data_IF_132353606745
#
_entry.id   IF_132353606745
#
_cell.length_a   1.000
_cell.length_b   1.000
_cell.length_c   1.000
_cell.angle_alpha   90.00
_cell.angle_beta   90.00
_cell.angle_gamma   90.00
#
_symmetry.space_group_name_H-M   'P 1'
#
loop_
_entity.id
_entity.type
_entity.pdbx_description
1 polymer ?
#
# COMPACT_ATOMS: atom_id res chain seq x y z
N UNK A 1 -6.72 -24.78 12.84
CA UNK A 1 -5.61 -24.50 12.71
C UNK A 1 -4.56 -25.80 12.56
N UNK A 2 -4.30 -26.57 11.37
CA UNK A 2 -3.72 -27.53 11.60
C UNK A 2 -1.73 -27.28 11.90
N UNK A 3 -1.72 -28.43 12.39
CA UNK A 3 0.16 -28.31 13.01
C UNK A 3 0.76 -27.44 11.64
N UNK A 4 0.53 -27.46 10.10
CA UNK A 4 1.01 -27.02 9.24
C UNK A 4 0.97 -25.54 9.46
N UNK A 5 -0.44 -24.95 9.88
CA UNK A 5 -0.59 -23.33 9.73
C UNK A 5 -0.01 -22.79 10.93
N UNK A 6 0.67 -23.41 11.69
CA UNK A 6 0.94 -22.92 12.95
C UNK A 6 2.93 -22.90 12.84
N UNK A 7 3.29 -24.32 12.19
CA UNK A 7 4.72 -23.94 11.58
C UNK A 7 5.05 -22.77 10.66
N UNK A 8 3.79 -22.22 9.71
CA UNK A 8 4.14 -21.80 8.97
C UNK A 8 4.27 -19.93 9.35
N UNK A 9 3.05 -19.91 10.29
CA UNK A 9 3.23 -18.84 11.14
C UNK A 9 4.60 -18.63 11.78
N UNK A 10 5.24 -19.79 12.45
CA UNK A 10 6.47 -19.74 12.90
C UNK A 10 7.52 -18.96 12.29
N UNK A 11 7.41 -19.75 10.97
CA UNK A 11 9.07 -19.71 10.22
C UNK A 11 8.50 -18.51 9.90
N UNK A 12 7.10 -17.64 9.24
CA UNK A 12 7.04 -16.29 8.78
C UNK A 12 7.41 -15.53 9.74
N UNK A 13 6.98 -15.51 10.93
CA UNK A 13 7.46 -14.86 12.53
C UNK A 13 8.76 -14.74 12.62
N UNK A 14 9.72 -15.98 12.33
CA UNK A 14 11.13 -16.11 12.56
C UNK A 14 11.26 -15.62 11.33
N UNK A 15 11.52 -15.21 10.49
CA UNK A 15 11.86 -14.55 8.94
C UNK A 15 11.65 -13.27 9.11
N UNK A 16 10.73 -12.90 9.61
CA UNK A 16 10.67 -11.38 9.76
C UNK A 16 11.20 -10.71 10.91
N UNK A 17 11.32 -11.49 12.03
CA UNK A 17 12.09 -11.33 13.38
C UNK A 17 13.61 -10.79 12.99
N UNK A 18 14.43 -11.53 12.30
CA UNK A 18 15.91 -11.74 11.12
C UNK A 18 16.15 -11.03 10.50
N UNK A 19 14.96 -10.30 9.67
CA UNK A 19 15.03 -9.64 8.85
C UNK A 19 14.83 -8.00 9.64
N UNK A 20 14.00 -8.00 10.43
CA UNK A 20 14.11 -6.99 11.21
C UNK A 20 15.32 -6.58 11.56
N UNK A 21 15.86 -7.34 12.07
CA UNK A 21 17.16 -7.81 13.38
C UNK A 21 18.39 -7.04 12.44
N UNK A 22 18.61 -7.72 11.22
CA UNK A 22 18.85 -7.54 10.20
C UNK A 22 18.88 -5.61 9.77
N UNK A 23 17.85 -5.74 9.25
CA UNK A 23 17.67 -4.05 8.51
C UNK A 23 18.03 -3.47 9.63
N UNK A 24 18.12 -3.29 11.41
CA UNK A 24 18.00 -3.08 12.24
C UNK A 24 19.53 -2.71 12.98
N UNK A 25 20.20 -3.83 12.66
CA UNK A 25 22.08 -3.74 12.77
C UNK A 25 22.74 -3.40 11.97
N UNK A 26 22.14 -3.39 10.59
CA UNK A 26 23.09 -2.85 9.06
C UNK A 26 22.01 -1.29 8.62
N UNK A 27 21.36 -0.91 9.37
CA UNK A 27 20.13 0.52 8.84
C UNK A 27 21.25 1.26 8.10
N UNK A 28 22.54 1.37 8.48
CA UNK A 28 23.16 2.80 8.23
C UNK A 28 24.31 1.93 6.75
N UNK A 29 24.12 1.11 6.34
CA UNK A 29 25.22 0.46 5.59
C UNK A 29 24.32 0.52 4.29
N UNK A 30 25.34 0.96 2.95
CA UNK A 30 24.84 1.44 1.53
C UNK A 30 23.84 0.68 1.05
N UNK A 31 24.34 -0.44 1.34
CA UNK A 31 23.61 -2.05 0.86
C UNK A 31 22.29 -2.16 1.49
N UNK A 32 21.71 -1.92 2.42
CA UNK A 32 20.81 -2.16 3.55
C UNK A 32 19.65 -1.11 2.46
N UNK A 33 20.65 0.00 2.19
CA UNK A 33 19.27 1.44 2.17
C UNK A 33 19.69 1.10 0.93
N UNK A 34 20.14 1.00 0.06
CA UNK A 34 19.67 0.36 -1.63
C UNK A 34 18.58 -1.14 -1.39
N UNK A 35 18.73 -2.11 -0.32
CA UNK A 35 17.35 -2.83 -0.77
C UNK A 35 15.91 -2.25 -0.47
N UNK A 36 15.85 -1.36 0.99
CA UNK A 36 15.13 -0.56 1.33
C UNK A 36 14.10 0.31 0.11
N UNK A 37 15.09 0.97 -0.75
CA UNK A 37 14.70 2.00 -2.08
C UNK A 37 14.03 0.64 -3.15
N UNK A 38 14.87 -0.38 -3.02
CA UNK A 38 14.45 -1.21 -4.11
C UNK A 38 13.12 -1.72 -3.75
N UNK A 39 12.56 -1.96 -2.24
CA UNK A 39 11.17 -2.44 -1.78
C UNK A 39 10.28 -1.56 -2.31
N UNK A 40 10.53 -0.16 -1.67
CA UNK A 40 9.81 0.97 -2.30
C UNK A 40 9.21 1.53 -3.56
N UNK A 41 10.15 0.87 -4.59
CA UNK A 41 10.16 1.01 -6.03
C UNK A 41 9.55 0.67 -6.35
N UNK A 42 9.70 -1.00 -5.93
CA UNK A 42 8.53 -2.65 -6.25
C UNK A 42 7.44 -1.69 -5.80
N UNK A 43 6.94 -1.63 -4.35
CA UNK A 43 5.62 -0.84 -4.14
C UNK A 43 5.06 -0.22 -4.92
N UNK A 44 6.02 0.68 -5.68
CA UNK A 44 5.16 2.18 -6.82
C UNK A 44 5.14 1.23 -7.86
N UNK A 45 5.54 0.54 -8.36
CA UNK A 45 5.19 0.12 -10.02
C UNK A 45 4.38 -1.00 -9.67
N UNK A 46 4.67 -1.60 -8.97
CA UNK A 46 3.17 -3.01 -8.28
C UNK A 46 1.97 -1.61 -8.48
N UNK A 47 1.82 -0.77 -7.12
CA UNK A 47 0.59 0.43 -7.23
C UNK A 47 0.33 0.77 -8.80
N UNK A 48 1.21 1.54 -9.46
CA UNK A 48 0.71 2.33 -10.39
C UNK A 48 0.38 1.11 -11.96
N UNK A 49 0.86 -0.22 -12.21
CA UNK A 49 0.33 -1.12 -13.10
C UNK A 49 -0.95 -1.26 -12.78
N UNK A 50 -1.44 -1.74 -11.21
CA UNK A 50 -2.49 -1.96 -11.13
C UNK A 50 -3.57 -0.74 -11.34
N UNK A 51 -2.93 0.62 -10.82
CA UNK A 51 -3.66 1.82 -11.21
C UNK A 51 -4.23 1.83 -12.42
N UNK A 52 -4.06 1.31 -13.37
CA UNK A 52 -4.84 1.20 -14.73
C UNK A 52 -6.35 0.51 -14.56
N UNK A 53 -6.25 -0.50 -13.78
CA UNK A 53 -7.11 -1.58 -13.71
C UNK A 53 -8.60 -0.32 -13.33
N UNK A 54 -8.73 0.71 -12.88
CA UNK A 54 -9.08 1.84 -12.99
C UNK A 54 -9.86 1.84 -14.56
N UNK A 55 -9.68 2.14 -15.42
CA UNK A 55 -9.66 2.33 -16.76
C UNK A 55 -10.43 1.38 -17.28
N UNK A 56 -9.92 -0.26 -17.03
CA UNK A 56 -10.92 -1.09 -17.70
C UNK A 56 -12.02 -1.14 -16.67
N UNK A 57 -12.00 -1.09 -15.09
CA UNK A 57 -13.18 -0.77 -14.56
C UNK A 57 -14.37 -0.10 -15.11
N UNK A 58 -14.09 1.24 -15.59
CA UNK A 58 -14.66 2.57 -16.12
C UNK A 58 -15.30 1.82 -17.59
N UNK A 59 -14.38 1.05 -18.52
CA UNK A 59 -14.92 0.10 -19.99
C UNK A 59 -16.04 -0.92 -19.61
N UNK A 60 -15.54 -1.59 -19.00
CA UNK A 60 -17.08 -2.38 -18.26
C UNK A 60 -18.06 -1.55 -17.52
N UNK A 61 -18.17 -0.73 -16.45
CA UNK A 61 -19.05 0.08 -16.11
C UNK A 61 -20.11 0.44 -17.13
N UNK A 62 -19.08 1.52 -18.29
CA UNK A 62 -19.86 1.98 -19.30
C UNK A 62 -20.87 1.40 -20.57
N UNK A 63 -20.04 -0.16 -20.99
CA UNK A 63 -20.61 -1.36 -21.38
C UNK A 63 -21.96 -1.54 -21.03
N UNK A 64 -21.90 -1.69 -19.76
CA UNK A 64 -22.84 -2.49 -18.81
C UNK A 64 -24.14 -1.37 -18.65
N UNK A 65 -23.58 0.07 -18.57
CA UNK A 65 -24.50 0.73 -18.32
C UNK A 65 -25.61 1.41 -19.90
N UNK A 66 -24.48 1.00 -20.93
CA UNK A 66 -24.71 1.08 -22.22
C UNK A 66 -25.91 -0.30 -22.35
N UNK A 67 -24.93 -1.41 -22.32
CA UNK A 67 -25.86 -2.35 -22.92
C UNK A 67 -27.77 -2.11 -22.04
N UNK A 68 -27.78 -1.94 -21.15
CA UNK A 68 -29.07 -2.17 -20.31
C UNK A 68 -29.86 -0.97 -20.56
N UNK A 69 -29.15 0.40 -20.81
CA UNK A 69 -30.11 1.06 -21.53
C UNK A 69 -29.93 2.07 -23.15
N UNK A 70 -29.34 1.50 -23.60
CA UNK A 70 -29.70 1.51 -25.29
C UNK A 70 -30.14 0.43 -25.72
N UNK A 71 -29.38 -0.94 -25.35
CA UNK A 71 -29.63 -2.05 -26.02
C UNK A 71 -30.47 -2.97 -25.27
N UNK A 72 -31.13 -2.57 -24.36
CA UNK A 72 -31.82 -2.93 -23.20
C UNK A 72 -31.44 -4.54 -23.14
N UNK A 73 -30.21 -5.00 -23.56
CA UNK A 73 -30.12 -6.52 -22.90
C UNK A 73 -28.87 -6.16 -21.64
N UNK A 74 -29.39 -6.29 -20.37
CA UNK A 74 -28.16 -6.24 -19.41
C UNK A 74 -27.35 -7.52 -19.67
N UNK A 75 -26.36 -7.19 -18.94
CA UNK A 75 -25.29 -8.32 -18.78
C UNK A 75 -25.26 -9.02 -17.53
N UNK A 76 -25.05 -10.23 -17.39
CA UNK A 76 -25.12 -11.31 -16.20
C UNK A 76 -23.61 -11.17 -15.74
N UNK A 77 -22.41 -10.59 -16.28
CA UNK A 77 -21.02 -10.83 -15.53
C UNK A 77 -20.87 -9.78 -15.10
N UNK A 78 -21.29 -8.32 -15.60
CA UNK A 78 -20.85 -6.89 -15.61
C UNK A 78 -20.59 -6.37 -13.84
N UNK A 79 -21.85 -6.58 -13.34
CA UNK A 79 -21.28 -6.77 -11.94
C UNK A 79 -20.09 -6.91 -11.51
N UNK A 80 -19.94 -8.51 -11.55
CA UNK A 80 -19.01 -9.39 -10.93
C UNK A 80 -17.17 -8.77 -11.67
N UNK A 81 -17.21 -8.73 -12.81
CA UNK A 81 -15.94 -8.09 -12.99
C UNK A 81 -15.91 -6.48 -12.65
N UNK A 82 -16.77 -6.08 -12.65
CA UNK A 82 -16.31 -4.61 -11.86
C UNK A 82 -16.25 -4.56 -10.52
N UNK A 83 -17.35 -5.46 -9.83
CA UNK A 83 -16.54 -6.08 -8.00
C UNK A 83 -15.06 -6.47 -7.75
N UNK A 84 -14.71 -7.05 -9.01
CA UNK A 84 -13.40 -7.90 -9.01
C UNK A 84 -12.36 -7.04 -8.81
N UNK A 85 -12.91 -6.06 -10.33
CA UNK A 85 -11.51 -5.13 -10.34
C UNK A 85 -11.35 -3.64 -9.63
N UNK A 86 -12.36 -3.44 -9.07
CA UNK A 86 -12.79 -2.43 -7.98
C UNK A 86 -11.56 -2.91 -6.43
N UNK A 87 -12.38 -4.54 -5.80
CA UNK A 87 -11.19 -4.89 -5.17
C UNK A 87 -9.62 -5.14 -5.84
N UNK A 88 -9.72 -5.72 -7.07
CA UNK A 88 -8.36 -5.84 -7.15
C UNK A 88 -7.41 -4.54 -6.50
N UNK A 89 -8.07 -3.10 -7.45
CA UNK A 89 -7.48 -2.01 -7.67
C UNK A 89 -7.06 -1.64 -6.50
N UNK A 90 -7.83 -1.72 -4.82
CA UNK A 90 -8.47 -1.34 -4.01
C UNK A 90 -6.62 -2.10 -2.89
N UNK A 91 -7.13 -3.28 -3.28
CA UNK A 91 -5.66 -4.26 -2.45
C UNK A 91 -4.67 -4.07 -2.92
N UNK A 92 -4.15 -3.39 -3.97
CA UNK A 92 -3.16 -3.80 -4.82
C UNK A 92 -2.84 -2.77 -4.24
N UNK A 93 -3.67 -1.10 -4.00
CA UNK A 93 -2.93 0.32 -3.54
C UNK A 93 -2.44 -0.30 -2.54
N UNK A 94 -1.99 -0.86 -1.38
CA UNK A 94 -1.96 -0.73 -0.33
C UNK A 94 -1.00 -0.49 0.10
N UNK A 95 0.31 -1.74 -0.70
CA UNK A 95 1.40 -1.49 -0.49
C UNK A 95 2.49 -0.37 -0.97
N UNK A 96 1.76 0.04 -2.17
CA UNK A 96 1.94 1.31 -2.54
C UNK A 96 1.79 2.99 -1.61
N UNK A 97 0.43 2.71 -1.08
CA UNK A 97 0.36 3.84 0.15
C UNK A 97 0.88 3.83 1.25
N UNK A 98 0.97 2.69 1.67
CA UNK A 98 2.24 2.23 3.04
C UNK A 98 3.61 2.90 2.13
N UNK A 99 4.41 2.35 1.38
CA UNK A 99 5.29 3.56 1.30
C UNK A 99 5.24 4.86 0.97
N UNK A 100 4.13 5.10 0.23
CA UNK A 100 4.25 7.07 0.40
C UNK A 100 3.79 7.70 1.81
N UNK A 101 3.23 6.99 2.78
CA UNK A 101 2.68 7.32 3.95
C UNK A 101 1.37 7.64 3.91
N UNK A 102 0.66 7.45 3.07
CA UNK A 102 -0.54 7.60 2.35
C UNK A 102 -1.91 7.26 3.39
N UNK A 103 -1.21 5.98 3.79
CA UNK A 103 -2.48 5.47 5.13
C UNK A 103 -3.02 6.69 6.03
N UNK A 104 -4.43 7.11 6.19
CA UNK A 104 -5.05 8.17 6.91
C UNK A 104 -4.40 7.74 8.52
N UNK A 105 -3.99 8.35 9.08
CA UNK A 105 -3.51 8.48 10.80
C UNK A 105 -4.24 9.54 11.43
N UNK A 106 -3.98 9.08 12.53
CA UNK A 106 -4.88 9.87 13.80
C UNK A 106 -4.03 11.33 14.10
N UNK A 107 -4.33 11.69 12.93
CA UNK A 107 -3.29 13.11 12.91
C UNK A 107 -3.20 14.09 14.09
N UNK A 108 -3.77 13.96 14.91
CA UNK A 108 -4.20 15.55 15.82
C UNK A 108 -3.34 15.08 16.90
N UNK A 109 -3.12 14.37 17.72
CA UNK A 109 -2.48 13.58 18.45
C UNK A 109 -1.07 13.20 18.40
N UNK A 110 -0.31 12.71 16.95
CA UNK A 110 0.10 11.99 16.07
C UNK A 110 1.47 13.73 16.13
N UNK A 111 0.81 14.45 15.16
CA UNK A 111 1.55 15.53 14.80
C UNK A 111 2.07 16.26 16.06
N UNK A 112 1.54 16.35 17.60
CA UNK A 112 2.15 17.12 18.62
C UNK A 112 3.51 16.09 19.30
N UNK A 113 3.67 14.91 19.06
CA UNK A 113 4.53 13.67 19.32
C UNK A 113 5.96 14.72 18.80
N UNK A 114 6.94 14.21 19.15
CA UNK A 114 8.42 14.68 18.91
C UNK A 114 8.55 13.52 17.85
N UNK A 115 9.79 13.50 17.24
CA UNK A 115 10.16 12.09 16.01
C UNK A 115 10.06 10.64 16.58
N UNK A 116 11.12 11.20 17.74
CA UNK A 116 11.36 9.80 18.53
C UNK A 116 9.83 9.02 18.97
N UNK A 117 9.13 9.74 19.71
CA UNK A 117 7.65 9.73 20.02
C UNK A 117 6.95 8.79 19.17
N UNK A 118 6.97 9.89 17.76
CA UNK A 118 6.36 9.29 16.66
C UNK A 118 6.39 7.81 16.13
N UNK A 119 8.16 7.96 16.00
CA UNK A 119 8.65 6.50 15.39
C UNK A 119 8.69 4.93 16.77
N UNK A 120 8.62 5.63 17.59
CA UNK A 120 8.31 4.63 19.10
C UNK A 120 6.28 4.11 19.10
N UNK A 121 5.62 5.22 18.85
CA UNK A 121 4.43 4.49 18.37
C UNK A 121 4.10 3.78 17.33
N UNK A 122 4.46 4.09 16.33
CA UNK A 122 4.07 3.35 15.07
C UNK A 122 5.27 2.43 14.80
N UNK A 123 6.20 1.99 15.39
CA UNK A 123 6.95 0.71 15.61
C UNK A 123 6.25 -0.07 16.34
N UNK A 124 5.64 0.33 17.37
CA UNK A 124 4.55 -0.46 18.79
C UNK A 124 3.75 -1.05 17.68
N UNK A 125 2.88 0.21 16.77
CA UNK A 125 1.74 -0.43 16.34
C UNK A 125 2.15 -1.38 15.07
N UNK A 126 3.09 -1.34 14.38
CA UNK A 126 3.43 -2.40 13.66
C UNK A 126 3.74 -3.67 13.80
N UNK A 127 4.74 -4.00 15.26
CA UNK A 127 4.81 -5.03 16.08
C UNK A 127 3.43 -5.79 16.30
N UNK A 128 2.35 -4.82 16.84
CA UNK A 128 1.60 -5.41 17.79
C UNK A 128 0.03 -6.05 16.89
N UNK A 129 0.12 -4.67 15.49
CA UNK A 129 -1.30 -5.10 15.19
C UNK A 129 -0.54 -4.96 13.47
N UNK A 130 -0.02 -4.59 12.84
CA UNK A 130 0.20 -4.61 11.40
C UNK A 130 0.94 -5.88 10.89
N UNK A 131 2.45 -6.81 11.55
CA UNK A 131 2.22 -7.85 11.46
C UNK A 131 1.93 -9.16 11.83
N UNK A 132 1.14 -9.25 12.73
CA UNK A 132 -0.07 -10.05 13.05
C UNK A 132 -1.35 -10.12 12.02
N UNK A 133 -1.50 -8.60 11.81
CA UNK A 133 -2.71 -8.66 11.29
C UNK A 133 -2.37 -9.41 9.57
N UNK A 134 -1.14 -8.89 8.96
CA UNK A 134 -0.60 -9.57 7.94
C UNK A 134 -0.28 -10.92 7.46
N UNK A 135 0.16 -11.17 8.61
CA UNK A 135 0.14 -12.78 9.03
C UNK A 135 -1.12 -13.39 9.08
N UNK A 136 -2.20 -13.11 9.59
CA UNK A 136 -3.59 -13.52 9.56
C UNK A 136 -3.92 -13.47 8.21
N UNK A 137 -4.05 -12.44 7.06
CA UNK A 137 -4.69 -11.68 6.15
C UNK A 137 -3.48 -12.62 5.29
N UNK A 138 -2.27 -13.15 5.56
CA UNK A 138 -1.85 -14.43 3.65
C UNK A 138 -2.26 -15.47 4.32
N UNK A 139 -2.17 -15.92 5.79
CA UNK A 139 -2.53 -17.34 6.14
C UNK A 139 -3.99 -17.36 5.54
N UNK A 140 -5.07 -16.79 5.74
CA UNK A 140 -6.50 -16.41 5.54
C UNK A 140 -6.45 -16.71 4.11
N UNK A 141 -5.68 -15.96 3.74
CA UNK A 141 -6.05 -15.27 1.77
C UNK A 141 -5.43 -16.99 1.01
N UNK A 142 -4.48 -17.61 1.55
CA UNK A 142 -3.99 -18.67 0.89
C UNK A 142 -4.98 -19.64 1.31
N UNK A 143 -6.00 -19.93 2.25
CA UNK A 143 -6.49 -20.68 2.91
C UNK A 143 -7.84 -20.13 1.69
N UNK A 144 -8.47 -19.20 1.72
CA UNK A 144 -9.84 -18.80 0.46
C UNK A 144 -9.06 -19.41 -0.88
N UNK A 145 -7.74 -18.84 -1.23
CA UNK A 145 -7.45 -19.12 -2.65
C UNK A 145 -7.40 -20.57 -3.18
N UNK A 146 -6.67 -21.94 -2.12
CA UNK A 146 -6.51 -22.83 -2.60
C UNK A 146 -8.07 -23.20 -2.47
N UNK A 147 -8.95 -23.20 -1.57
CA UNK A 147 -9.94 -23.86 -1.36
C UNK A 147 -10.83 -23.56 -3.07
N UNK A 148 -11.32 -22.06 -2.93
CA UNK A 148 -11.46 -21.56 -4.42
C UNK A 148 -10.85 -22.10 -5.86
N UNK A 149 -9.31 -22.45 -6.03
CA UNK A 149 -8.79 -22.45 -7.07
C UNK A 149 -9.41 -24.31 -7.27
N UNK A 150 -9.56 -25.18 -5.93
CA UNK A 150 -9.24 -26.73 -6.03
C UNK A 150 -11.14 -26.81 -6.31
N UNK A 151 -12.22 -25.83 -6.08
CA UNK A 151 -13.51 -26.14 -6.88
C UNK A 151 -13.59 -25.01 -7.82
N UNK A 152 -12.82 -24.72 -8.47
CA UNK A 152 -12.91 -24.13 -9.78
C UNK A 152 -13.98 -22.89 -9.54
N UNK A 153 -13.74 -22.46 -8.13
CA UNK A 153 -15.33 -21.44 -8.22
C UNK A 153 -15.84 -20.28 -9.23
N UNK A 154 -16.90 -19.98 -9.19
CA UNK A 154 -17.00 -18.76 -9.79
C UNK A 154 -18.11 -18.09 -9.02
N UNK A 155 -18.17 -16.74 -9.53
CA UNK A 155 -19.01 -16.21 -8.77
C UNK A 155 -20.40 -16.86 -8.60
N UNK A 156 -21.37 -16.24 -7.10
CA UNK A 156 -22.73 -17.10 -6.55
C UNK A 156 -23.62 -15.53 -7.07
N UNK A 157 -22.73 -14.34 -7.11
CA UNK A 157 -23.64 -13.53 -7.63
C UNK A 157 -24.57 -13.48 -8.68
N UNK A 158 -23.85 -14.04 -9.48
CA UNK A 158 -24.43 -14.17 -11.02
C UNK A 158 -24.60 -15.62 -11.61
N UNK A 159 -25.88 -15.98 -12.19
CA UNK A 159 -26.29 -16.71 -12.99
C UNK A 159 -24.84 -17.75 -13.72
N UNK A 160 -24.19 -16.76 -14.56
CA UNK A 160 -22.78 -17.19 -15.63
C UNK A 160 -21.98 -16.44 -14.94
N UNK A 161 -21.57 -16.42 -13.55
CA UNK A 161 -20.30 -15.79 -12.66
C UNK A 161 -19.12 -16.10 -13.42
N UNK A 162 -18.07 -15.08 -13.58
CA UNK A 162 -16.58 -15.46 -13.94
C UNK A 162 -16.05 -16.06 -12.81
N UNK A 163 -14.82 -16.58 -13.21
CA UNK A 163 -14.02 -17.36 -12.48
C UNK A 163 -13.66 -16.52 -11.35
N UNK A 164 -13.50 -16.60 -10.22
CA UNK A 164 -13.23 -16.07 -8.91
C UNK A 164 -11.63 -16.13 -7.95
N UNK A 165 -11.03 -17.72 -8.22
CA UNK A 165 -10.49 -17.93 -7.56
C UNK A 165 -9.10 -16.77 -8.06
N UNK A 166 -8.70 -16.68 -9.16
CA UNK A 166 -7.61 -15.19 -9.73
C UNK A 166 -7.80 -14.21 -8.37
N UNK A 167 -8.93 -13.92 -8.60
CA UNK A 167 -9.06 -12.73 -7.79
C UNK A 167 -8.82 -12.96 -5.91
N UNK A 168 -9.31 -14.11 -6.10
CA UNK A 168 -8.59 -13.91 -3.96
C UNK A 168 -7.48 -14.66 -4.27
N UNK A 169 -6.44 -15.44 -4.92
CA UNK A 169 -5.08 -15.10 -5.52
C UNK A 169 -4.32 -14.30 -5.37
N UNK A 170 -4.90 -12.78 -4.95
CA UNK A 170 -4.78 -11.44 -5.07
C UNK A 170 -4.29 -11.25 -3.23
N UNK A 171 -5.09 -11.92 -2.57
CA UNK A 171 -4.48 -11.87 -1.00
C UNK A 171 -3.92 -11.48 -0.77
N UNK A 172 -3.30 -12.94 -0.72
CA UNK A 172 -1.74 -13.77 0.09
C UNK A 172 -0.54 -12.87 -0.41
N UNK A 173 -0.83 -12.07 -2.46
CA UNK A 173 -0.09 -11.50 -3.02
C UNK A 173 -0.04 -10.09 -2.34
N UNK A 174 -0.83 -9.13 -2.15
CA UNK A 174 -0.98 -8.10 -1.29
C UNK A 174 -0.66 -8.26 0.36
N UNK A 175 -0.61 -9.32 0.87
CA UNK A 175 0.24 -9.76 1.96
C UNK A 175 0.99 -9.55 2.11
N UNK A 176 1.65 -10.49 0.99
CA UNK A 176 3.32 -10.37 0.96
C UNK A 176 4.06 -9.13 0.96
N UNK A 177 3.30 -8.34 -0.45
CA UNK A 177 3.50 -7.01 -0.84
C UNK A 177 3.85 -6.16 0.53
N UNK A 178 2.73 -6.24 1.52
CA UNK A 178 2.85 -5.48 2.55
C UNK A 178 3.25 -5.82 3.91
N UNK A 179 3.76 -7.19 3.64
CA UNK A 179 5.18 -7.27 4.87
C UNK A 179 6.06 -6.55 4.46
N UNK A 180 6.65 -6.80 3.03
CA UNK A 180 8.04 -6.48 3.06
C UNK A 180 7.65 -4.91 3.19
N UNK A 181 6.83 -4.18 2.63
CA UNK A 181 6.89 -2.39 2.24
C UNK A 181 6.78 -2.53 4.38
N UNK A 182 6.00 -3.10 5.05
CA UNK A 182 6.08 -2.68 6.37
C UNK A 182 7.52 -3.42 7.26
N UNK A 183 8.53 -4.17 6.93
CA UNK A 183 9.44 -4.67 7.46
C UNK A 183 10.34 -2.84 7.35
N UNK A 184 10.23 -2.44 5.89
CA UNK A 184 10.83 -1.25 5.61
C UNK A 184 10.48 0.15 5.93
N UNK A 185 9.02 0.54 6.56
CA UNK A 185 8.67 1.15 7.97
C UNK A 185 9.46 0.70 8.73
N UNK A 186 9.44 -0.18 9.41
CA UNK A 186 9.71 -0.86 11.00
C UNK A 186 11.54 -0.37 10.98
N UNK A 187 11.98 -0.42 9.99
CA UNK A 187 13.66 -0.35 9.90
C UNK A 187 13.64 1.07 10.14
N UNK A 188 12.76 2.01 8.99
CA UNK A 188 12.88 3.05 8.98
C UNK A 188 12.12 3.99 10.50
N UNK A 189 11.59 3.21 11.15
CA UNK A 189 11.02 4.04 13.14
C UNK A 189 11.81 3.63 13.40
N UNK A 190 13.20 2.51 13.46
CA UNK A 190 14.45 2.43 14.32
C UNK A 190 15.66 3.03 14.25
N UNK A 191 15.51 3.80 12.74
CA UNK A 191 16.57 4.69 12.22
C UNK A 191 16.23 6.32 12.96
N UNK A 192 15.06 6.46 13.22
CA UNK A 192 14.07 7.65 13.37
C UNK A 192 14.52 7.49 15.06
N UNK A 193 14.20 6.40 15.56
CA UNK A 193 14.57 5.77 17.17
C UNK A 193 16.34 6.64 17.94
N UNK A 194 17.39 5.93 16.59
CA UNK A 194 18.66 6.40 16.93
C UNK A 194 18.61 7.72 16.27
N UNK A 195 18.64 7.67 15.15
CA UNK A 195 19.30 9.25 14.58
C UNK A 195 18.36 10.52 14.83
N UNK A 196 17.14 10.52 15.02
CA UNK A 196 16.13 11.24 15.65
C UNK A 196 15.48 12.33 14.42
N UNK A 197 15.78 11.90 13.49
CA UNK A 197 15.04 12.41 12.31
C UNK A 197 14.60 11.33 11.14
N UNK A 198 13.60 11.43 10.42
CA UNK A 198 13.28 10.77 9.67
C UNK A 198 13.91 10.82 8.30
N UNK A 199 14.11 9.19 7.44
CA UNK A 199 15.00 9.34 6.64
C UNK A 199 13.90 9.68 5.25
N UNK A 200 14.48 10.64 4.44
CA UNK A 200 13.63 10.86 3.04
C UNK A 200 13.02 9.46 2.42
N UNK A 201 12.20 9.68 1.88
CA UNK A 201 10.96 8.43 1.13
C UNK A 201 11.02 9.06 -0.22
N UNK A 202 10.54 8.16 -0.87
CA UNK A 202 10.67 8.48 -2.44
C UNK A 202 9.48 9.75 -2.44
N UNK A 203 9.99 10.88 -2.97
CA UNK A 203 8.47 11.02 -3.69
C UNK A 203 7.62 11.01 -4.58
N UNK A 204 6.47 10.79 -4.65
CA UNK A 204 5.53 10.74 -5.72
C UNK A 204 5.53 12.58 -6.35
N UNK A 205 4.92 11.94 -7.50
CA UNK A 205 4.15 13.63 -8.46
C UNK A 205 3.24 14.55 -7.22
N UNK A 206 4.06 15.59 -7.20
CA UNK A 206 4.21 16.33 -6.11
C UNK A 206 2.46 16.80 -6.71
N UNK A 207 1.34 17.64 -6.33
CA UNK A 207 0.34 17.75 -6.86
C UNK A 207 -0.04 18.69 -7.13
N UNK A 208 0.12 19.25 -8.82
CA UNK A 208 0.34 20.62 -9.47
C UNK A 208 0.18 21.95 -8.47
N UNK A 209 -1.46 21.70 -7.78
CA UNK A 209 -1.55 22.47 -6.91
C UNK A 209 -0.58 23.11 -5.59
N UNK A 210 -0.04 21.78 -5.71
CA UNK A 210 1.19 22.12 -4.10
C UNK A 210 2.48 22.70 -5.02
N UNK A 211 2.77 22.75 -6.54
CA UNK A 211 3.45 22.94 -7.09
C UNK A 211 3.68 24.43 -6.94
N UNK A 212 2.21 24.82 -8.09
CA UNK A 212 2.06 26.19 -8.12
C UNK A 212 2.04 27.29 -6.80
N UNK A 213 1.68 26.76 -5.49
CA UNK A 213 1.39 27.41 -4.31
C UNK A 213 3.06 27.55 -3.97
N UNK A 214 3.88 26.85 -4.34
CA UNK A 214 4.79 26.84 -3.96
C UNK A 214 5.63 27.92 -4.40
N UNK A 215 5.39 27.68 -6.19
CA UNK A 215 5.73 28.30 -7.24
C UNK A 215 5.43 29.93 -6.49
N UNK A 216 4.11 30.31 -6.01
CA UNK A 216 3.23 31.97 -5.86
C UNK A 216 4.21 31.97 -4.49
N UNK A 217 4.43 30.93 -3.30
CA UNK A 217 4.96 31.76 -2.27
C UNK A 217 6.56 31.91 -2.44
N UNK A 218 7.28 31.51 -3.77
CA UNK A 218 8.55 32.00 -4.22
C UNK A 218 8.63 33.36 -4.57
N UNK A 219 7.58 33.48 -6.10
CA UNK A 219 7.74 34.71 -6.40
C UNK A 219 6.73 35.88 -5.49
N UNK A 220 6.00 35.53 -4.26
CA UNK A 220 5.64 36.42 -3.78
C UNK A 220 6.98 37.12 -2.27
N UNK A 221 7.53 36.30 -2.05
CA UNK A 221 8.90 36.22 -1.42
C UNK A 221 10.07 37.09 -1.99
N UNK A 222 10.08 36.89 -3.33
CA UNK A 222 11.45 37.85 -3.81
C UNK A 222 10.97 39.02 -4.49
N UNK A 223 9.06 39.20 -4.46
CA UNK A 223 8.91 40.57 -5.22
C UNK A 223 8.97 41.70 -3.57
N UNK A 224 8.81 40.43 -2.65
CA UNK A 224 8.66 41.59 -0.90
C UNK A 224 10.29 41.72 -0.63
N UNK A 225 11.54 40.60 -1.21
CA UNK A 225 12.87 41.35 -1.04
C UNK A 225 13.27 42.52 -1.91
N UNK A 226 12.65 42.43 -3.25
CA UNK A 226 13.12 43.71 -3.68
C UNK A 226 12.50 44.84 -3.85
N UNK A 227 11.42 44.79 -3.19
CA UNK A 227 10.66 45.95 -2.46
C UNK A 227 11.75 46.35 -1.03
N UNK A 228 11.90 45.82 -0.63
CA UNK A 228 12.80 46.02 0.96
C UNK A 228 14.08 46.92 0.05
N UNK A 229 14.61 45.96 -0.38
CA UNK A 229 16.06 46.49 -1.09
C UNK A 229 15.89 48.17 -1.84
N UNK A 230 14.82 48.33 -2.86
CA UNK A 230 14.48 49.69 -3.06
C UNK A 230 14.45 50.63 -2.22
N UNK A 231 13.63 50.43 -1.54
CA UNK A 231 13.67 51.34 -0.24
C UNK A 231 15.02 51.46 1.19
N UNK A 232 15.74 50.69 0.47
CA UNK A 232 17.13 51.11 1.25
C UNK A 232 17.61 52.30 0.29
#
# INVERSE_FOLDING_TARGET
MGVTDSLVAIVLAVAVAIALIIGIVFSDHPRVKAVLLGIDQLSTHVGQFFAWTILLLTGVVVYEVTARYVFRAPTTWGYDVSYMLYGTLFMMAGAYALSRNGHVRGDFVYRMLSPRRQAGLDLLLYIIFFFPGIFALMIAGWHFFALSYAQNERSMFSPSGPVIWPFKGLIPIVGFLMLLQGIVEAVRCVQVLRHGAWPQRLSDVQELEQLLLAAAEREGAEALAQEMANKR
#
